data_IF_376034652527
#
_entry.id   IF_376034652527
#
_cell.length_a   1.000
_cell.length_b   1.000
_cell.length_c   1.000
_cell.angle_alpha   90.00
_cell.angle_beta   90.00
_cell.angle_gamma   90.00
#
_symmetry.space_group_name_H-M   'P 1'
#
loop_
_entity.id
_entity.type
_entity.pdbx_description
1 polymer ?
#
# COMPACT_ATOMS: atom_id res chain seq x y z
N UNK A 1 -22.46 2.15 19.81
CA UNK A 1 -21.57 1.27 19.78
C UNK A 1 -19.96 1.33 19.59
N UNK A 2 -18.92 0.78 20.06
CA UNK A 2 -17.63 1.39 19.98
C UNK A 2 -17.05 0.20 18.82
N UNK A 3 -16.51 1.04 17.71
CA UNK A 3 -16.27 -0.38 16.87
C UNK A 3 -15.21 -1.23 17.52
N UNK A 4 -14.75 -2.67 17.82
CA UNK A 4 -13.35 -3.33 18.31
C UNK A 4 -12.41 -3.03 17.28
N UNK A 5 -11.42 -2.61 17.77
CA UNK A 5 -9.62 -2.40 17.28
C UNK A 5 -8.72 -3.37 17.27
N UNK A 6 -8.14 -3.54 16.44
CA UNK A 6 -6.98 -4.07 16.26
C UNK A 6 -5.56 -3.33 16.45
N UNK A 7 -4.74 -4.02 17.30
CA UNK A 7 -3.28 -3.26 17.95
C UNK A 7 -2.30 -4.66 17.27
N UNK A 8 -1.40 -3.51 16.24
CA UNK A 8 -0.04 -4.37 15.38
C UNK A 8 1.24 -3.23 15.11
N UNK A 9 2.26 -4.08 15.03
CA UNK A 9 3.69 -3.29 15.12
C UNK A 9 3.94 -3.86 13.64
N UNK A 10 4.06 -2.76 13.07
CA UNK A 10 5.01 -2.54 11.67
C UNK A 10 5.68 -3.74 11.33
N UNK A 11 5.78 -4.22 10.31
CA UNK A 11 6.93 -5.38 9.66
C UNK A 11 8.28 -5.00 9.66
N UNK A 12 8.22 -3.61 9.02
CA UNK A 12 8.86 -3.55 8.15
C UNK A 12 9.82 -2.41 9.02
N UNK A 13 9.66 -1.48 9.87
CA UNK A 13 10.32 -0.59 10.86
C UNK A 13 10.32 -0.99 12.59
N UNK A 14 9.75 -2.05 12.92
CA UNK A 14 9.27 -2.59 13.88
C UNK A 14 9.21 -1.56 15.04
N UNK A 15 8.54 -0.17 14.76
CA UNK A 15 8.26 1.11 15.43
C UNK A 15 7.98 1.12 16.60
N UNK A 16 8.33 1.45 17.33
CA UNK A 16 7.83 1.76 19.31
C UNK A 16 6.52 2.15 18.93
N UNK A 17 5.76 3.04 18.18
CA UNK A 17 4.50 3.04 17.92
C UNK A 17 3.53 2.26 17.38
N UNK A 18 2.79 1.49 18.19
CA UNK A 18 1.84 0.88 18.32
C UNK A 18 0.51 1.07 17.06
N UNK A 19 0.40 0.93 16.48
CA UNK A 19 -0.65 1.01 15.34
C UNK A 19 -2.17 0.85 15.33
N UNK A 20 -2.88 1.44 16.35
CA UNK A 20 -4.54 0.80 16.13
C UNK A 20 -5.15 1.45 15.02
N UNK A 21 -5.95 0.23 14.37
CA UNK A 21 -6.59 0.59 13.23
C UNK A 21 -8.25 -0.37 13.57
N UNK A 22 -9.80 0.52 13.49
CA UNK A 22 -10.58 -0.39 13.72
C UNK A 22 -11.02 -1.55 12.85
N UNK A 23 -11.81 -2.36 12.84
CA UNK A 23 -12.60 -3.64 12.47
C UNK A 23 -12.63 -3.19 10.70
N UNK A 24 -13.32 -1.76 10.43
CA UNK A 24 -13.70 -1.28 9.05
C UNK A 24 -12.27 -0.91 8.22
N UNK A 25 -10.96 -0.53 8.97
CA UNK A 25 -9.92 -0.41 8.48
C UNK A 25 -8.64 -1.65 8.21
N UNK A 26 -9.24 -2.53 8.95
CA UNK A 26 -8.54 -3.71 9.38
C UNK A 26 -9.27 -4.55 8.05
N UNK A 27 -7.99 -4.37 6.75
CA UNK A 27 -8.11 -5.38 5.53
C UNK A 27 -6.96 -6.09 5.53
N UNK A 28 -6.40 -6.65 6.99
CA UNK A 28 -5.36 -7.56 6.76
C UNK A 28 -3.85 -6.30 6.62
N UNK A 29 -3.90 -5.37 7.31
CA UNK A 29 -2.17 -4.65 7.26
C UNK A 29 -1.52 -4.71 8.09
N UNK A 30 -0.34 -4.56 7.66
CA UNK A 30 0.87 -5.50 8.72
C UNK A 30 2.21 -4.24 8.52
N UNK A 31 1.79 -3.03 7.50
CA UNK A 31 2.40 -2.09 7.93
C UNK A 31 2.02 -1.08 8.00
N UNK A 32 3.01 0.36 8.69
CA UNK A 32 2.65 1.47 8.61
C UNK A 32 2.21 2.05 7.52
N UNK A 33 1.15 3.50 7.85
CA UNK A 33 1.35 4.11 6.15
C UNK A 33 2.26 4.06 5.59
N UNK A 34 3.90 4.99 6.25
CA UNK A 34 4.73 5.14 5.53
C UNK A 34 5.51 4.01 4.88
N UNK A 35 5.73 2.70 5.64
CA UNK A 35 6.08 1.55 5.17
C UNK A 35 5.56 0.72 3.98
N UNK A 36 4.11 0.86 4.00
CA UNK A 36 3.06 0.46 3.15
C UNK A 36 3.46 0.49 1.57
N UNK A 37 3.67 1.62 0.83
CA UNK A 37 4.24 2.23 -0.13
C UNK A 37 5.33 1.31 -0.83
N UNK A 38 6.83 1.41 0.34
CA UNK A 38 7.94 0.80 -0.26
C UNK A 38 7.76 -0.67 0.15
N UNK A 39 6.86 -1.28 0.89
CA UNK A 39 6.69 -2.93 0.66
C UNK A 39 5.77 -3.40 -0.18
N UNK A 40 4.76 -2.49 -0.29
CA UNK A 40 4.03 -2.78 -1.54
C UNK A 40 4.67 -2.78 -2.92
N UNK A 41 5.63 -1.52 -3.16
CA UNK A 41 6.48 -1.93 -4.22
C UNK A 41 7.86 -2.99 -4.41
N UNK A 42 8.25 -3.40 -3.35
CA UNK A 42 9.23 -4.53 -3.30
C UNK A 42 8.08 -5.91 -3.50
N UNK A 43 7.47 -5.88 -2.96
CA UNK A 43 6.03 -7.28 -3.11
C UNK A 43 6.17 -6.94 -4.62
N UNK A 44 5.35 -6.37 -5.57
CA UNK A 44 5.00 -6.28 -6.88
C UNK A 44 6.47 -6.29 -7.53
N UNK A 45 7.72 -6.07 -7.29
CA UNK A 45 8.78 -6.26 -8.24
C UNK A 45 9.11 -7.44 -7.80
N UNK A 46 9.00 -8.26 -6.64
CA UNK A 46 9.50 -9.83 -6.25
C UNK A 46 8.74 -10.30 -7.05
N UNK A 47 6.89 -10.33 -7.24
CA UNK A 47 5.83 -11.52 -8.43
C UNK A 47 6.22 -11.04 -9.75
N UNK A 48 6.68 -9.97 -9.78
CA UNK A 48 7.60 -9.21 -11.48
C UNK A 48 8.43 -10.60 -11.49
N UNK A 49 9.73 -10.50 -10.73
CA UNK A 49 10.57 -11.24 -10.96
C UNK A 49 10.88 -12.87 -11.31
N UNK A 50 9.42 -13.18 -10.46
CA UNK A 50 9.05 -14.87 -10.15
C UNK A 50 8.16 -15.08 -11.65
N UNK A 51 7.28 -13.90 -11.78
CA UNK A 51 6.82 -14.17 -13.22
C UNK A 51 7.47 -14.32 -14.24
N UNK A 52 8.46 -12.99 -14.33
CA UNK A 52 9.29 -13.13 -15.43
C UNK A 52 10.51 -14.55 -15.59
N UNK A 53 10.66 -15.19 -14.65
CA UNK A 53 11.34 -16.28 -14.55
C UNK A 53 10.76 -17.74 -14.86
N UNK A 54 9.49 -17.81 -15.19
CA UNK A 54 8.57 -18.54 -16.05
C UNK A 54 8.42 -18.64 -17.53
N UNK A 55 8.66 -19.98 -18.07
CA UNK A 55 8.83 -20.11 -19.47
C UNK A 55 7.60 -19.02 -19.98
N UNK A 56 6.30 -19.06 -19.64
CA UNK A 56 5.24 -18.03 -20.42
C UNK A 56 5.59 -16.56 -20.13
N UNK A 57 6.40 -16.34 -18.74
CA UNK A 57 6.85 -14.96 -18.30
C UNK A 57 7.33 -14.64 -19.72
N UNK A 58 8.39 -15.63 -19.83
CA UNK A 58 9.28 -14.90 -20.82
C UNK A 58 8.89 -14.66 -22.25
N UNK A 59 8.53 -15.31 -22.76
CA UNK A 59 7.41 -15.09 -24.39
C UNK A 59 6.81 -14.17 -24.32
N UNK A 60 5.93 -14.05 -22.93
CA UNK A 60 4.94 -12.88 -23.22
C UNK A 60 6.04 -11.59 -22.86
N UNK A 61 7.23 -11.35 -22.34
CA UNK A 61 7.85 -10.17 -22.01
C UNK A 61 8.24 -10.44 -23.64
N UNK A 62 9.17 -11.25 -24.30
CA UNK A 62 9.93 -10.69 -25.49
C UNK A 62 8.37 -10.38 -26.70
N UNK A 63 7.56 -10.86 -26.53
CA UNK A 63 6.86 -10.24 -27.41
C UNK A 63 6.24 -8.86 -27.13
N UNK A 64 6.02 -8.07 -25.52
CA UNK A 64 6.23 -7.02 -25.30
C UNK A 64 6.98 -6.20 -25.88
N UNK A 65 7.82 -6.45 -25.58
CA UNK A 65 9.03 -5.98 -26.24
C UNK A 65 9.31 -5.62 -27.42
N UNK A 66 9.04 -6.36 -28.32
CA UNK A 66 8.86 -6.49 -30.03
C UNK A 66 7.89 -5.35 -29.84
N UNK A 67 6.62 -5.26 -29.24
CA UNK A 67 5.77 -4.13 -29.55
C UNK A 67 5.90 -2.98 -29.31
N UNK A 68 6.57 -3.09 -28.08
CA UNK A 68 7.27 -1.57 -27.89
C UNK A 68 7.92 -1.32 -28.97
N UNK A 69 9.04 -1.73 -29.27
CA UNK A 69 10.31 -1.51 -30.35
C UNK A 69 9.32 -0.87 -31.58
N UNK A 70 8.56 -1.74 -31.89
CA UNK A 70 7.53 -1.63 -33.27
C UNK A 70 7.18 -0.25 -32.94
N UNK A 71 6.44 -0.20 -31.80
CA UNK A 71 5.97 1.46 -31.64
C UNK A 71 7.21 2.47 -31.47
N UNK A 72 8.19 2.51 -30.67
CA UNK A 72 9.54 3.48 -30.96
C UNK A 72 9.61 3.92 -32.67
N UNK A 73 9.65 2.34 -33.68
CA UNK A 73 10.05 3.11 -34.89
C UNK A 73 9.10 4.00 -35.54
N UNK A 74 7.57 3.30 -35.52
CA UNK A 74 6.80 4.45 -35.42
C UNK A 74 7.12 5.91 -34.83
N UNK A 75 7.58 6.98 -35.60
CA UNK A 75 7.64 8.19 -35.12
C UNK A 75 6.32 8.91 -34.32
N UNK A 76 6.44 9.17 -32.83
CA UNK A 76 5.06 9.51 -32.32
C UNK A 76 5.52 10.89 -31.96
N UNK A 77 5.31 11.66 -32.96
CA UNK A 77 5.43 13.68 -33.33
C UNK A 77 4.34 13.58 -32.17
N UNK A 78 4.71 14.30 -31.33
CA UNK A 78 4.35 15.23 -30.37
C UNK A 78 3.65 16.21 -31.11
N UNK A 79 2.41 16.51 -31.40
CA UNK A 79 1.57 17.31 -31.48
C UNK A 79 1.92 18.53 -30.54
N UNK A 80 2.49 19.32 -31.19
CA UNK A 80 2.75 20.24 -30.24
C UNK A 80 2.37 21.15 -29.40
N UNK A 81 2.28 21.56 -27.80
CA UNK A 81 1.30 22.11 -27.09
C UNK A 81 1.14 23.16 -27.84
N UNK A 82 -0.59 23.58 -28.03
CA UNK A 82 -0.78 25.19 -28.06
C UNK A 82 0.07 25.74 -27.01
N UNK A 83 0.43 27.39 -27.66
CA UNK A 83 0.48 27.84 -26.32
C UNK A 83 -0.41 28.57 -25.76
N UNK A 84 0.28 27.93 -24.09
CA UNK A 84 -0.54 28.56 -22.34
C UNK A 84 -1.01 29.88 -22.77
N UNK A 85 -2.32 30.05 -22.95
CA UNK A 85 -2.47 31.76 -22.59
C UNK A 85 -2.38 32.00 -21.20
N UNK A 86 -1.75 33.17 -20.48
CA UNK A 86 -1.74 33.20 -19.03
C UNK A 86 -2.93 33.20 -18.48
N UNK A 87 -4.24 33.08 -19.42
CA UNK A 87 -5.73 33.05 -18.26
C UNK A 87 -5.77 31.54 -18.36
N UNK A 88 -5.45 30.26 -18.92
CA UNK A 88 -5.33 28.95 -18.41
C UNK A 88 -4.94 28.99 -17.04
N UNK A 89 -4.43 29.73 -16.83
CA UNK A 89 -3.10 28.95 -15.39
C UNK A 89 -4.63 29.32 -14.08
N UNK A 90 -5.34 28.24 -13.27
CA UNK A 90 -6.03 28.21 -12.48
C UNK A 90 -4.79 28.50 -11.49
N UNK A 91 -4.54 29.76 -10.83
CA UNK A 91 -3.85 30.18 -9.75
C UNK A 91 -4.59 30.18 -8.21
N UNK A 92 -4.96 28.82 -7.85
CA UNK A 92 -5.30 28.52 -6.70
C UNK A 92 -4.19 29.06 -5.67
N UNK A 93 -5.10 30.43 -4.90
CA UNK A 93 -4.79 31.16 -3.82
C UNK A 93 -5.15 30.17 -2.73
N UNK A 94 -3.76 29.16 -2.21
CA UNK A 94 -4.02 28.76 -0.81
C UNK A 94 -4.38 29.71 -0.18
N UNK A 95 -5.99 29.74 0.57
CA UNK A 95 -5.83 30.34 1.93
C UNK A 95 -5.53 29.73 2.65
N UNK A 96 -4.83 30.23 3.41
CA UNK A 96 -4.34 29.31 4.90
C UNK A 96 -5.47 29.35 5.95
N UNK A 97 -5.25 28.42 6.56
CA UNK A 97 -6.40 28.38 7.72
C UNK A 97 -5.39 28.33 8.81
N UNK A 98 -5.83 29.91 10.08
CA UNK A 98 -5.32 29.67 11.48
C UNK A 98 -6.24 28.73 12.15
N UNK A 99 -5.89 28.21 12.21
CA UNK A 99 -6.72 27.17 13.17
C UNK A 99 -5.95 27.28 15.05
N UNK A 100 -6.26 28.16 15.11
CA UNK A 100 -5.83 28.03 16.62
C UNK A 100 -6.40 27.09 17.87
N UNK A 101 -4.80 26.17 18.03
CA UNK A 101 -5.26 24.83 18.81
C UNK A 101 -5.27 25.66 20.24
N UNK A 102 -6.85 24.92 20.83
CA UNK A 102 -7.17 25.61 22.11
C UNK A 102 -6.52 24.70 23.26
N UNK A 103 -4.91 24.52 23.63
CA UNK A 103 -4.95 23.29 24.38
C UNK A 103 -5.73 23.48 25.93
N UNK A 104 -6.67 22.57 25.94
CA UNK A 104 -8.09 21.96 27.17
C UNK A 104 -7.06 20.97 27.59
N UNK A 105 -6.69 21.06 29.12
CA UNK A 105 -6.35 19.76 29.44
C UNK A 105 -7.16 19.31 30.69
N UNK A 106 -6.98 17.93 30.66
CA UNK A 106 -7.45 16.95 30.82
C UNK A 106 -9.23 16.08 31.20
N UNK A 107 -9.33 14.90 30.71
CA UNK A 107 -9.56 14.37 31.68
C UNK A 107 -8.92 12.62 31.37
N UNK A 108 -8.40 11.84 31.91
CA UNK A 108 -7.32 11.04 31.64
C UNK A 108 -8.56 9.49 30.94
N UNK A 109 -8.92 9.68 30.24
CA UNK A 109 -9.93 8.44 29.31
C UNK A 109 -8.86 8.10 28.36
N UNK A 110 -8.48 7.14 28.28
CA UNK A 110 -7.25 6.74 26.97
C UNK A 110 -8.53 6.53 26.14
N UNK A 111 -9.19 7.42 24.97
CA UNK A 111 -9.83 7.17 24.14
C UNK A 111 -8.45 6.84 23.06
N UNK A 112 -8.81 5.59 22.30
CA UNK A 112 -7.94 4.80 21.31
C UNK A 112 -8.71 5.45 20.11
N UNK A 113 -7.61 5.94 19.50
CA UNK A 113 -7.82 6.66 17.70
C UNK A 113 -7.43 5.24 16.45
N UNK A 114 -7.94 5.35 15.88
CA UNK A 114 -7.77 5.06 14.59
C UNK A 114 -7.19 5.60 13.66
N UNK A 115 -5.81 4.65 13.20
CA UNK A 115 -4.79 5.45 13.09
C UNK A 115 -4.76 5.83 11.48
N UNK A 116 -5.99 5.35 10.89
CA UNK A 116 -6.48 5.63 9.14
C UNK A 116 -7.33 6.23 9.08
N UNK A 117 -8.52 6.51 9.79
CA UNK A 117 -10.24 7.20 9.66
C UNK A 117 -9.96 7.64 10.82
N UNK A 118 -9.04 7.98 11.79
CA UNK A 118 -9.46 8.99 13.26
C UNK A 118 -10.87 8.94 14.13
N UNK A 119 -11.56 7.70 13.90
CA UNK A 119 -12.88 7.81 14.76
C UNK A 119 -12.22 6.99 15.76
N UNK A 120 -12.72 6.94 17.13
CA UNK A 120 -12.98 6.61 18.03
C UNK A 120 -13.12 5.05 18.47
N UNK A 121 -12.02 4.45 18.70
CA UNK A 121 -12.00 3.18 18.71
C UNK A 121 -12.65 2.68 20.26
N UNK A 122 -12.98 1.39 20.41
CA UNK A 122 -13.04 0.57 21.84
C UNK A 122 -11.84 0.38 22.42
N UNK A 123 -11.30 0.05 23.35
CA UNK A 123 -10.31 0.57 24.43
C UNK A 123 -10.19 -1.08 24.27
N UNK A 124 -11.21 -2.14 23.98
CA UNK A 124 -10.70 -3.32 24.04
C UNK A 124 -9.85 -3.92 22.33
N UNK A 125 -8.30 -3.73 22.46
CA UNK A 125 -7.74 -4.08 21.29
C UNK A 125 -7.44 -5.33 21.30
N UNK A 126 -8.09 -6.11 19.74
CA UNK A 126 -7.50 -7.20 19.45
C UNK A 126 -6.37 -7.84 19.04
N UNK A 127 -5.54 -8.33 20.38
CA UNK A 127 -3.91 -8.79 19.43
C UNK A 127 -4.30 -9.76 18.37
N UNK A 128 -5.16 -9.73 17.90
CA UNK A 128 -4.75 -10.47 16.50
C UNK A 128 -3.46 -10.84 15.74
N UNK A 129 -2.32 -11.37 16.12
CA UNK A 129 -1.27 -11.96 15.22
C UNK A 129 -1.87 -12.41 13.85
N UNK A 130 -1.78 -11.79 13.39
CA UNK A 130 -1.87 -12.25 11.56
C UNK A 130 -2.15 -13.56 11.48
N UNK A 131 -3.51 -14.22 11.71
CA UNK A 131 -3.68 -15.25 12.15
C UNK A 131 -4.20 -15.56 10.21
N UNK A 132 -3.20 -16.39 9.94
CA UNK A 132 -3.72 -17.47 9.25
C UNK A 132 -4.42 -17.38 7.71
N UNK A 133 -5.03 -15.91 7.37
CA UNK A 133 -6.92 -16.00 7.41
C UNK A 133 -6.56 -15.68 5.37
N UNK A 134 -5.29 -15.70 4.85
CA UNK A 134 -5.14 -16.13 3.40
C UNK A 134 -3.94 -16.67 2.99
N UNK A 135 -2.54 -16.73 3.87
CA UNK A 135 -1.66 -17.37 3.81
C UNK A 135 -1.59 -19.29 3.83
N UNK A 136 -2.77 -19.56 4.40
CA UNK A 136 -2.55 -21.02 4.66
C UNK A 136 -3.12 -21.92 3.42
N UNK A 137 -3.83 -21.39 2.85
CA UNK A 137 -4.59 -21.73 0.98
C UNK A 137 -3.33 -22.15 -0.09
N UNK A 138 -2.05 -21.29 -0.40
CA UNK A 138 -1.34 -21.62 -1.34
C UNK A 138 0.04 -21.78 -0.99
N UNK A 139 0.76 -22.30 0.50
CA UNK A 139 1.97 -23.08 0.09
C UNK A 139 1.98 -24.51 -0.12
N UNK A 140 1.35 -24.72 -1.30
CA UNK A 140 1.65 -26.10 -1.96
C UNK A 140 2.89 -25.68 -2.77
N UNK A 141 3.63 -26.10 -1.62
CA UNK A 141 5.24 -26.11 -2.51
C UNK A 141 5.46 -27.37 -3.06
N UNK A 142 5.63 -27.11 -4.54
CA UNK A 142 5.89 -28.67 -5.79
C UNK A 142 6.72 -29.55 -4.90
N UNK A 143 5.99 -30.76 -4.47
CA UNK A 143 6.98 -31.85 -3.90
C UNK A 143 8.40 -31.90 -4.93
N UNK A 144 9.40 -32.43 -4.48
CA UNK A 144 10.97 -32.35 -4.73
C UNK A 144 10.88 -33.09 -5.94
N UNK A 145 10.73 -33.32 -6.94
CA UNK A 145 10.95 -34.34 -7.97
C UNK A 145 12.30 -35.00 -7.36
N UNK A 146 11.81 -36.59 -7.65
CA UNK A 146 13.02 -37.63 -6.67
C UNK A 146 13.75 -37.36 -7.60
N UNK A 147 15.00 -37.67 -7.79
CA UNK A 147 16.16 -37.83 -8.74
C UNK A 147 16.02 -39.36 -9.26
N UNK A 148 15.97 -39.44 -10.56
CA UNK A 148 16.03 -40.89 -10.97
C UNK A 148 17.48 -41.58 -10.62
N UNK A 149 17.49 -42.69 -10.46
CA UNK A 149 18.85 -43.23 -10.76
C UNK A 149 18.96 -44.07 -12.00
#
# INVERSE_FOLDING_TARGET
MQDSSRQYSCLCCHSIIIIIICRRCDRGNRYCKHCSPIMSLKARQRAGKRYQSTYQGRINHAARQKRYRERLKQKVTHKGSKVISLCDLLIEKRKSFPTKIKLETKTNSYSVFCHCCDKVCSPYLRQNSLGNSKLGRKLRFPNPKKPTQ
#
